data_IF_431527407637
#
_entry.id   IF_431527407637
#
_cell.length_a   1.000
_cell.length_b   1.000
_cell.length_c   1.000
_cell.angle_alpha   90.00
_cell.angle_beta   90.00
_cell.angle_gamma   90.00
#
_symmetry.space_group_name_H-M   'P 1'
#
loop_
_entity.id
_entity.type
_entity.pdbx_description
1 polymer ?
#
# COMPACT_ATOMS: atom_id res chain seq x y z
N UNK A 1 -22.40 8.92 -0.79
CA UNK A 1 -23.07 8.59 0.54
C UNK A 1 -23.65 7.52 1.10
N UNK A 2 -24.90 7.26 0.65
CA UNK A 2 -25.86 6.09 0.59
C UNK A 2 -25.47 5.25 0.64
N UNK A 3 -24.37 4.97 -0.34
CA UNK A 3 -24.00 3.34 -0.96
C UNK A 3 -22.62 3.30 -0.32
N UNK A 4 -21.95 3.82 0.42
CA UNK A 4 -20.85 3.79 1.19
C UNK A 4 -20.93 3.27 3.15
N UNK A 5 -22.00 3.83 3.35
CA UNK A 5 -22.23 3.49 4.65
C UNK A 5 -23.34 2.23 4.28
N UNK A 6 -23.98 1.59 3.25
CA UNK A 6 -24.65 0.56 2.87
C UNK A 6 -23.86 -0.32 3.09
N UNK A 7 -22.63 -0.55 2.49
CA UNK A 7 -21.48 -1.41 2.33
C UNK A 7 -20.61 -1.58 3.88
N UNK A 8 -20.78 -1.04 4.74
CA UNK A 8 -20.17 -1.11 6.12
C UNK A 8 -18.88 -0.54 5.86
N UNK A 9 -18.05 0.07 4.73
CA UNK A 9 -17.06 0.67 4.07
C UNK A 9 -16.51 2.09 4.41
N UNK A 10 -17.48 2.51 5.44
CA UNK A 10 -17.44 4.51 5.66
C UNK A 10 -16.30 4.52 6.43
N UNK A 11 -15.89 3.71 7.18
CA UNK A 11 -14.92 4.26 8.15
C UNK A 11 -13.50 3.89 7.35
N UNK A 12 -13.78 2.90 6.67
CA UNK A 12 -12.27 2.89 6.02
C UNK A 12 -12.26 3.49 5.07
N UNK A 13 -13.21 4.08 4.30
CA UNK A 13 -13.24 5.42 3.56
C UNK A 13 -13.16 6.54 4.09
N UNK A 14 -13.37 6.73 5.31
CA UNK A 14 -12.67 7.99 5.72
C UNK A 14 -10.60 7.81 6.11
N UNK A 15 -10.84 6.55 6.29
CA UNK A 15 -9.56 6.75 7.20
C UNK A 15 -8.51 6.36 5.62
N UNK A 16 -8.83 6.01 4.68
CA UNK A 16 -8.51 6.14 3.42
C UNK A 16 -8.36 7.56 2.98
N UNK A 17 -9.14 8.39 3.00
CA UNK A 17 -8.98 10.04 2.67
C UNK A 17 -8.05 10.48 3.67
N UNK A 18 -7.98 10.78 5.08
CA UNK A 18 -7.17 10.82 5.84
C UNK A 18 -5.90 10.31 5.62
N UNK A 19 -5.56 9.35 5.16
CA UNK A 19 -4.23 9.00 4.72
C UNK A 19 -3.73 9.91 3.43
N UNK A 20 -4.68 10.42 2.49
CA UNK A 20 -3.90 11.29 1.43
C UNK A 20 -3.93 12.37 2.11
N UNK A 21 -5.22 13.08 2.93
CA UNK A 21 -4.33 13.72 4.09
C UNK A 21 -3.33 14.40 4.79
N UNK A 22 -2.98 13.35 4.74
CA UNK A 22 -1.74 12.72 6.12
C UNK A 22 -0.49 13.06 5.17
N UNK A 23 -0.59 12.53 3.56
CA UNK A 23 -0.17 12.51 2.83
C UNK A 23 0.78 11.29 1.88
N UNK A 24 0.07 9.98 1.75
CA UNK A 24 0.04 8.98 0.98
C UNK A 24 -0.53 9.16 -0.01
N UNK A 25 0.09 9.05 -1.36
CA UNK A 25 0.46 9.74 -2.58
C UNK A 25 0.31 10.73 -3.04
N UNK A 26 -0.29 11.86 -1.86
CA UNK A 26 -0.44 13.11 -2.30
C UNK A 26 1.16 14.30 -2.10
N UNK A 27 1.42 13.59 -1.33
CA UNK A 27 3.28 14.38 -1.37
C UNK A 27 4.26 13.70 -1.78
N UNK A 28 4.37 11.97 -2.44
CA UNK A 28 4.92 11.45 -2.96
C UNK A 28 5.71 12.20 -3.78
N UNK A 29 5.63 12.55 -4.67
CA UNK A 29 5.60 13.95 -5.97
C UNK A 29 6.50 14.68 -5.20
N UNK A 30 6.13 15.50 -4.26
CA UNK A 30 6.74 16.67 -3.64
C UNK A 30 8.16 16.32 -2.80
N UNK A 31 8.09 15.12 -2.30
CA UNK A 31 8.79 14.46 -1.77
C UNK A 31 10.40 13.49 -2.40
N UNK A 32 9.60 13.87 -3.67
CA UNK A 32 10.80 13.46 -4.74
C UNK A 32 10.97 11.86 -4.60
N UNK A 33 9.94 11.38 -4.40
CA UNK A 33 9.87 9.97 -4.24
C UNK A 33 8.81 8.67 -5.04
N UNK A 34 8.27 9.76 -5.89
CA UNK A 34 7.52 9.51 -6.95
C UNK A 34 8.28 9.25 -8.39
N UNK A 35 8.73 8.16 -9.37
CA UNK A 35 9.33 7.99 -10.79
C UNK A 35 8.51 7.81 -11.68
N UNK A 36 8.24 7.93 -12.87
CA UNK A 36 7.59 7.09 -13.79
C UNK A 36 5.56 7.69 -13.64
N UNK A 37 5.56 8.76 -13.23
CA UNK A 37 4.30 9.40 -13.33
C UNK A 37 3.94 10.09 -14.61
N UNK A 38 2.79 9.36 -14.83
CA UNK A 38 2.01 9.94 -16.39
C UNK A 38 2.38 8.29 -16.91
N UNK A 39 3.49 7.73 -16.69
CA UNK A 39 3.70 6.54 -17.70
C UNK A 39 2.94 5.06 -17.37
N UNK A 40 3.82 4.17 -17.95
CA UNK A 40 3.31 3.03 -17.52
C UNK A 40 3.48 2.20 -16.48
N UNK A 41 4.59 2.55 -15.72
CA UNK A 41 4.91 1.82 -14.38
C UNK A 41 5.31 2.96 -13.70
N UNK A 42 4.77 3.41 -12.90
CA UNK A 42 4.94 4.40 -11.63
C UNK A 42 5.45 3.64 -10.61
N UNK A 43 6.16 4.22 -9.73
CA UNK A 43 6.93 3.26 -8.61
C UNK A 43 7.48 4.45 -7.28
N UNK A 44 7.11 4.18 -6.55
CA UNK A 44 7.39 4.54 -4.93
C UNK A 44 8.82 4.60 -5.05
N UNK A 45 9.65 5.03 -3.92
CA UNK A 45 11.24 5.04 -4.23
C UNK A 45 11.82 4.91 -2.77
N UNK A 46 10.58 5.38 -2.04
CA UNK A 46 11.06 4.84 -0.52
C UNK A 46 11.30 3.56 -0.06
N UNK A 47 12.34 3.71 1.21
CA UNK A 47 13.50 2.91 1.50
C UNK A 47 12.89 1.97 2.50
N UNK A 48 12.05 2.35 3.30
CA UNK A 48 11.06 1.87 4.11
C UNK A 48 10.33 1.30 3.57
N UNK A 49 9.12 1.96 3.11
CA UNK A 49 8.45 1.07 1.79
C UNK A 49 8.92 -0.18 1.76
N UNK A 50 9.67 0.49 0.82
CA UNK A 50 10.18 -1.00 -0.29
C UNK A 50 10.89 -2.15 0.25
N UNK A 51 11.51 -1.71 1.79
CA UNK A 51 11.98 -3.03 2.64
C UNK A 51 10.57 -3.63 2.58
N UNK A 52 9.48 -2.84 3.80
CA UNK A 52 8.41 -3.80 3.77
C UNK A 52 7.73 -4.11 2.81
N UNK A 53 7.26 -3.66 1.68
CA UNK A 53 7.16 -4.50 0.18
C UNK A 53 7.71 -5.81 0.28
N UNK A 54 9.02 -5.92 0.13
CA UNK A 54 9.78 -7.30 -0.18
C UNK A 54 9.75 -7.74 0.59
N UNK A 55 9.19 -7.62 2.11
CA UNK A 55 9.20 -8.47 3.07
C UNK A 55 8.08 -8.95 3.24
N UNK A 56 6.94 -8.33 2.89
CA UNK A 56 5.25 -8.95 2.37
C UNK A 56 5.43 -9.79 1.22
N UNK A 57 5.60 -9.55 0.04
CA UNK A 57 5.91 -10.27 -1.44
C UNK A 57 7.05 -11.33 -1.29
N UNK A 58 7.95 -11.67 -0.91
CA UNK A 58 9.27 -12.28 -0.52
C UNK A 58 9.97 -11.92 -1.89
N UNK A 59 9.75 -10.95 -2.06
CA UNK A 59 10.90 -10.14 -3.65
C UNK A 59 11.96 -9.23 -3.48
N UNK A 60 12.77 -8.63 -4.52
CA UNK A 60 13.95 -8.19 -3.74
C UNK A 60 14.00 -6.75 -4.72
N UNK A 61 12.95 -5.91 -4.95
CA UNK A 61 12.60 -4.93 -5.75
C UNK A 61 13.15 -3.94 -5.07
N UNK A 62 13.63 -2.74 -5.88
CA UNK A 62 14.49 -1.13 -5.19
C UNK A 62 13.06 -0.33 -5.26
N UNK A 63 12.03 -0.56 -5.46
CA UNK A 63 10.66 0.50 -5.19
C UNK A 63 9.04 -0.44 -5.60
N UNK A 64 7.99 0.34 -5.09
CA UNK A 64 7.08 -0.16 -4.47
C UNK A 64 6.29 0.18 -5.99
N UNK A 65 5.39 -0.98 -6.61
CA UNK A 65 4.36 -0.37 -7.48
C UNK A 65 3.33 0.48 -7.44
N UNK A 66 3.10 1.47 -7.79
CA UNK A 66 2.03 2.59 -7.83
C UNK A 66 1.07 2.53 -8.89
N UNK A 67 -0.08 2.66 -8.25
CA UNK A 67 -1.59 2.43 -9.85
C UNK A 67 -0.81 3.61 -10.87
N UNK A 68 -0.85 2.71 -11.98
CA UNK A 68 -0.57 2.70 -13.70
C UNK A 68 -2.07 3.25 -14.17
N UNK A 69 -3.21 2.61 -13.96
CA UNK A 69 -4.49 3.10 -14.50
C UNK A 69 -5.52 4.00 -14.05
N UNK A 70 -6.52 4.13 -14.20
CA UNK A 70 -7.65 5.32 -13.85
C UNK A 70 -7.05 6.32 -14.39
N UNK A 71 -7.90 7.44 -13.19
CA UNK A 71 -7.99 9.06 -13.36
C UNK A 71 -7.35 9.50 -12.94
N UNK A 72 -7.02 10.92 -12.44
CA UNK A 72 -5.80 11.73 -11.84
C UNK A 72 -6.25 11.63 -10.46
N UNK A 73 -7.57 11.20 -9.63
CA UNK A 73 -7.51 10.52 -8.40
C UNK A 73 -7.60 9.26 -7.84
N UNK A 74 -6.62 8.83 -9.26
CA UNK A 74 -5.85 7.20 -8.51
C UNK A 74 -4.99 6.99 -9.46
N UNK A 75 -4.57 7.23 -10.51
CA UNK A 75 -3.03 6.85 -10.94
C UNK A 75 -2.21 7.93 -10.28
N UNK A 76 -0.91 7.14 -10.14
CA UNK A 76 -0.01 7.87 -9.24
C UNK A 76 -0.35 8.53 -7.99
N UNK A 77 -1.19 8.09 -7.43
CA UNK A 77 -1.76 8.63 -6.02
C UNK A 77 -1.75 7.20 -4.92
N UNK A 78 -2.02 5.85 -5.19
CA UNK A 78 -2.45 4.67 -4.83
C UNK A 78 -1.40 3.92 -4.93
N UNK A 79 -1.23 3.11 -4.24
CA UNK A 79 -1.04 1.03 -4.24
C UNK A 79 -1.50 0.60 -5.78
N UNK A 80 -0.34 0.09 -6.44
CA UNK A 80 -0.93 -0.76 -7.62
C UNK A 80 -2.17 -1.83 -7.30
N UNK A 81 -3.24 -1.51 -7.88
CA UNK A 81 -4.37 -2.75 -7.43
C UNK A 81 -4.04 -4.23 -7.92
N UNK A 82 -3.70 -4.32 -8.86
CA UNK A 82 -3.20 -5.47 -9.68
C UNK A 82 -1.43 -5.88 -8.70
N UNK A 83 -1.71 -5.53 -8.02
CA UNK A 83 -0.49 -5.96 -6.98
C UNK A 83 -0.88 -6.23 -5.64
N UNK A 84 -1.18 -5.09 -4.88
CA UNK A 84 -1.98 -5.24 -3.65
C UNK A 84 -3.65 -6.14 -3.11
N UNK A 85 -4.33 -5.41 -4.65
CA UNK A 85 -5.64 -6.13 -4.21
C UNK A 85 -6.50 -5.22 -3.10
N UNK A 86 -7.10 -6.46 -2.29
CA UNK A 86 -7.48 -5.45 -1.10
C UNK A 86 -6.72 -5.14 0.02
N UNK A 87 -6.47 -3.86 -0.38
CA UNK A 87 -5.22 -2.79 0.89
C UNK A 87 -6.11 -1.51 1.27
N UNK A 88 -6.07 -1.25 1.32
CA UNK A 88 -6.51 0.19 2.63
C UNK A 88 -5.98 1.44 0.90
N UNK A 89 -4.95 1.64 0.78
CA UNK A 89 -4.72 2.42 0.10
C UNK A 89 -4.26 2.34 -1.42
N UNK A 90 -4.91 1.33 -2.07
CA UNK A 90 -5.58 1.22 -3.12
C UNK A 90 -6.63 1.76 -3.78
N UNK A 91 -7.43 2.04 -5.24
CA UNK A 91 -7.79 2.83 -5.77
C UNK A 91 -9.67 2.35 -5.64
N UNK A 92 -9.17 1.40 -4.93
CA UNK A 92 -10.81 0.23 -5.01
C UNK A 92 -10.96 -0.04 -3.24
N UNK A 93 -12.27 0.24 -2.97
CA UNK A 93 -12.26 0.18 -1.31
C UNK A 93 -13.52 -1.03 -1.66
N UNK A 94 -13.35 -2.57 -1.49
CA UNK A 94 -13.70 -3.69 -1.55
C UNK A 94 -13.01 -4.50 -0.83
N UNK A 95 -14.21 -5.87 0.30
CA UNK A 95 -13.72 -6.96 1.38
C UNK A 95 -12.85 -6.10 2.75
N UNK A 96 -11.95 -6.58 3.05
CA UNK A 96 -11.32 -6.13 4.01
C UNK A 96 -9.88 -5.31 3.71
N UNK A 97 -9.80 -4.18 4.54
CA UNK A 97 -9.08 -3.10 3.45
C UNK A 97 -8.06 -2.61 5.16
N UNK A 98 -7.04 -3.71 5.31
CA UNK A 98 -6.33 -3.76 5.76
C UNK A 98 -4.94 -2.36 5.97
N UNK A 99 -4.59 -1.59 6.81
CA UNK A 99 -3.38 -0.48 6.68
C UNK A 99 -2.36 -1.88 6.72
N UNK A 100 -1.62 -1.87 5.50
CA UNK A 100 -0.55 -2.76 5.91
C UNK A 100 0.77 -2.00 6.02
N UNK A 101 1.89 -2.56 6.45
CA UNK A 101 2.92 -2.31 7.15
C UNK A 101 3.38 -1.15 5.93
N UNK A 102 3.49 -1.72 4.58
CA UNK A 102 4.02 -0.85 3.15
C UNK A 102 3.45 0.77 3.39
N UNK A 103 2.03 1.11 3.60
CA UNK A 103 1.07 1.81 3.64
C UNK A 103 2.04 3.02 4.52
N UNK A 104 2.01 2.50 6.42
CA UNK A 104 2.62 2.92 7.42
C UNK A 104 3.85 3.35 7.02
N UNK A 105 4.62 2.47 6.10
CA UNK A 105 6.48 2.79 6.18
C UNK A 105 6.24 4.07 5.31
N UNK A 106 5.36 3.74 4.49
CA UNK A 106 5.66 5.48 3.20
C UNK A 106 5.34 6.66 3.78
N UNK A 107 4.43 6.59 5.51
CA UNK A 107 4.59 7.96 5.86
C UNK A 107 5.94 8.29 6.87
N UNK A 108 6.77 7.14 6.81
CA UNK A 108 8.41 7.32 7.77
C UNK A 108 9.17 7.61 6.34
N UNK A 109 9.03 7.26 5.31
CA UNK A 109 10.16 7.72 4.17
C UNK A 109 9.60 9.74 3.54
N UNK A 110 8.47 9.81 4.16
CA UNK A 110 7.69 11.51 3.98
C UNK A 110 8.74 12.22 5.19
N UNK A 111 9.00 11.45 5.98
CA UNK A 111 9.60 12.41 7.65
C UNK A 111 8.60 12.06 8.61
N UNK A 112 7.24 11.24 8.72
CA UNK A 112 6.63 10.98 10.18
C UNK A 112 7.56 9.78 10.95
N UNK A 113 7.37 9.86 12.30
CA UNK A 113 7.72 8.82 13.15
C UNK A 113 6.47 7.50 13.03
N UNK A 114 6.71 6.19 12.73
CA UNK A 114 6.18 5.39 12.05
C UNK A 114 6.14 4.47 13.63
N UNK A 115 5.18 3.70 14.05
CA UNK A 115 5.07 2.56 14.90
C UNK A 115 4.69 1.55 13.41
N UNK A 116 5.29 0.89 13.25
CA UNK A 116 5.16 -0.21 12.05
C UNK A 116 4.50 -1.77 12.91
N UNK A 117 4.58 -2.27 14.17
CA UNK A 117 3.58 -2.87 14.93
C UNK A 117 1.93 -2.54 15.25
N UNK A 118 1.84 -1.31 14.68
CA UNK A 118 0.43 -0.86 14.72
C UNK A 118 -0.02 -1.09 13.54
N UNK A 119 0.35 -1.58 12.24
CA UNK A 119 -0.08 -1.73 11.02
C UNK A 119 -0.93 -3.37 11.28
N UNK A 120 -1.89 -2.96 10.18
CA UNK A 120 -2.65 -4.47 10.60
C UNK A 120 -1.72 -5.58 9.37
N UNK A 121 -2.31 -7.01 9.47
CA UNK A 121 -2.09 -7.74 8.81
C UNK A 121 -2.37 -7.72 7.53
N UNK A 122 -1.26 -7.80 6.52
CA UNK A 122 -1.66 -8.09 4.89
C UNK A 122 -0.83 -9.22 4.50
N UNK A 123 -2.08 -9.74 3.63
CA UNK A 123 -1.18 -10.84 3.16
C UNK A 123 -1.84 -10.45 1.82
N UNK A 124 -0.49 -10.59 0.30
CA UNK A 124 -1.06 -10.03 -1.02
C UNK A 124 -1.82 -11.37 -1.69
N UNK A 125 -3.20 -11.10 -2.19
CA UNK A 125 -3.84 -12.60 -2.88
C UNK A 125 -3.24 -13.26 -3.57
N UNK A 126 -2.62 -14.63 -3.35
CA UNK A 126 -1.79 -14.96 -4.32
C UNK A 126 -0.59 -15.93 -3.83
N UNK A 127 0.19 -15.23 -2.74
CA UNK A 127 0.74 -15.81 -2.19
C UNK A 127 0.44 -16.60 -1.50
N UNK A 128 0.92 -17.58 -1.81
CA UNK A 128 0.87 -19.05 -0.76
C UNK A 128 2.35 -18.87 0.07
N UNK A 129 2.25 -18.78 1.60
CA UNK A 129 2.91 -19.07 2.35
C UNK A 129 2.57 -20.42 2.96
N UNK A 130 3.76 -21.59 2.23
CA UNK A 130 3.51 -23.10 2.21
C UNK A 130 4.34 -22.73 3.64
N UNK A 131 3.23 -23.46 4.86
CA UNK A 131 3.62 -23.70 5.97
C UNK A 131 5.16 -24.34 6.10
N UNK A 132 6.46 -23.46 6.07
CA UNK A 132 7.93 -24.47 6.77
C UNK A 132 7.71 -24.89 7.64
N UNK A 133 7.41 -26.24 7.37
CA UNK A 133 6.93 -27.47 8.44
C UNK A 133 7.97 -28.51 7.48
N UNK A 134 9.45 -27.55 7.47
CA UNK A 134 10.32 -28.35 7.23
C UNK A 134 11.83 -28.10 7.76
N UNK A 135 12.10 -28.42 9.09
CA UNK A 135 13.27 -28.79 9.50
C UNK A 135 13.80 -28.48 11.27
N UNK A 136 13.93 -29.66 11.90
CA UNK A 136 14.95 -29.25 12.73
C UNK A 136 14.73 -31.11 13.05
N UNK A 137 15.56 -32.16 12.43
CA UNK A 137 15.85 -32.94 13.12
C UNK A 137 17.69 -32.56 13.08
N UNK A 138 17.55 -32.55 14.84
CA UNK A 138 18.94 -33.15 15.57
C UNK A 138 18.46 -33.04 17.03
#
# INVERSE_FOLDING_TARGET
>A
MNSLEANGNLDETILHEMGHVLGIGTLWSRSGLLVGAGGANPRFTGAEATAEYNRIFGVNESSVPVENTGGPGTRDGHWRESVFGEELMTGFLDGSLPLSRVTAASLGDIGYEVDLDAADSFVPSGIDFASDSSAAIV
#
